data_IF_790732778769
#
_entry.id   IF_790732778769
#
_cell.length_a   1.000
_cell.length_b   1.000
_cell.length_c   1.000
_cell.angle_alpha   90.00
_cell.angle_beta   90.00
_cell.angle_gamma   90.00
#
_symmetry.space_group_name_H-M   'P 1'
#
loop_
_entity.id
_entity.type
_entity.pdbx_description
1 polymer ?
#
# COMPACT_ATOMS: atom_id res chain seq x y z
N UNK A 1 -13.38 1.48 14.21
CA UNK A 1 -13.60 0.35 12.85
C UNK A 1 -14.02 1.06 11.55
N UNK A 2 -14.54 2.60 11.39
CA UNK A 2 -14.62 3.46 10.31
C UNK A 2 -13.37 3.53 9.20
N UNK A 3 -12.23 4.02 10.40
CA UNK A 3 -11.25 4.40 9.45
C UNK A 3 -10.21 2.94 9.65
N UNK A 4 -10.49 1.86 10.17
CA UNK A 4 -9.64 0.51 9.76
C UNK A 4 -10.90 0.31 8.18
N UNK A 5 -11.56 0.06 8.49
CA UNK A 5 -12.82 -0.22 6.99
C UNK A 5 -12.30 0.80 6.12
N UNK A 6 -11.88 2.26 5.90
CA UNK A 6 -11.18 2.49 5.05
C UNK A 6 -9.89 2.48 4.59
N UNK A 7 -9.05 2.14 5.57
CA UNK A 7 -7.99 1.62 4.95
C UNK A 7 -7.81 0.38 4.45
N UNK A 8 -9.10 -0.53 4.36
CA UNK A 8 -8.82 -2.09 3.92
C UNK A 8 -9.55 -1.60 2.69
N UNK A 9 -10.40 -0.89 2.56
CA UNK A 9 -11.20 -0.43 1.42
C UNK A 9 -10.64 0.33 0.37
N UNK A 10 -9.27 1.35 0.80
CA UNK A 10 -8.70 1.48 0.02
C UNK A 10 -7.58 0.59 -0.69
N UNK A 11 -6.76 -0.03 -0.13
CA UNK A 11 -5.95 -1.70 -0.24
C UNK A 11 -6.52 -2.42 -1.22
N UNK A 12 -7.71 -2.97 -0.91
CA UNK A 12 -8.72 -3.16 -2.15
C UNK A 12 -9.15 -2.88 -2.71
N UNK A 13 -9.41 -1.23 -3.24
CA UNK A 13 -9.32 -0.53 -4.29
C UNK A 13 -8.44 -0.74 -5.47
N UNK A 14 -7.41 -0.41 -4.69
CA UNK A 14 -6.12 -0.03 -5.49
C UNK A 14 -5.73 -2.06 -5.94
N UNK A 15 -5.87 -2.94 -4.52
CA UNK A 15 -5.62 -4.09 -5.56
C UNK A 15 -6.59 -4.28 -6.77
N UNK A 16 -7.64 -4.09 -6.64
CA UNK A 16 -8.92 -4.73 -7.53
C UNK A 16 -8.30 -3.47 -9.05
N UNK A 17 -7.77 -2.54 -9.25
CA UNK A 17 -7.32 -1.48 -10.22
C UNK A 17 -6.11 -2.30 -10.78
N UNK A 18 -5.52 -2.47 -10.05
CA UNK A 18 -3.96 -3.33 -10.48
C UNK A 18 -4.48 -4.81 -11.55
N UNK A 19 -5.38 -5.32 -10.31
CA UNK A 19 -5.76 -7.05 -11.21
C UNK A 19 -6.53 -6.65 -12.63
N UNK A 20 -7.69 -5.62 -12.74
CA UNK A 20 -8.28 -4.89 -13.59
C UNK A 20 -7.21 -4.45 -14.97
N UNK A 21 -6.31 -4.65 -14.46
CA UNK A 21 -5.31 -4.25 -15.77
C UNK A 21 -4.05 -5.29 -16.77
N UNK A 22 -4.79 -6.14 -15.83
CA UNK A 22 -3.95 -8.10 -15.94
C UNK A 22 -4.86 -8.45 -17.09
N UNK A 23 -4.19 -9.32 -18.78
CA UNK A 23 -4.34 -9.64 -19.11
C UNK A 23 -4.09 -11.13 -18.74
N UNK A 24 -3.51 -11.86 -17.89
CA UNK A 24 -3.10 -13.08 -17.41
C UNK A 24 -2.90 -13.26 -15.94
N UNK A 25 -2.93 -14.24 -15.38
CA UNK A 25 -2.55 -14.35 -13.98
C UNK A 25 -1.94 -15.65 -13.63
N UNK A 26 -0.65 -15.77 -13.41
CA UNK A 26 0.05 -16.94 -13.17
C UNK A 26 0.06 -17.33 -11.42
N UNK A 27 0.77 -18.68 -11.37
CA UNK A 27 0.91 -19.33 -10.10
C UNK A 27 1.78 -18.23 -9.02
N UNK A 28 2.49 -17.30 -9.53
CA UNK A 28 3.97 -16.75 -8.48
C UNK A 28 3.07 -15.78 -8.26
N UNK A 29 2.10 -14.85 -9.13
CA UNK A 29 1.25 -13.69 -8.71
C UNK A 29 0.10 -14.12 -7.68
N UNK A 30 -0.69 -15.27 -8.05
CA UNK A 30 -1.56 -15.88 -6.84
C UNK A 30 -1.11 -16.10 -5.65
N UNK A 31 0.60 -16.70 -5.20
CA UNK A 31 1.38 -17.16 -4.55
C UNK A 31 1.30 -15.44 -3.54
N UNK A 32 1.71 -14.90 -3.81
CA UNK A 32 2.12 -13.63 -3.62
C UNK A 32 0.38 -12.86 -3.23
N UNK A 33 -0.54 -12.63 -4.05
CA UNK A 33 -1.90 -13.00 -3.22
C UNK A 33 -2.12 -13.06 -2.13
N UNK A 34 -1.94 -14.24 -2.08
CA UNK A 34 -2.23 -15.14 -0.69
C UNK A 34 -1.65 -14.54 0.54
N UNK A 35 -0.35 -14.41 0.41
CA UNK A 35 0.26 -13.46 1.43
C UNK A 35 0.13 -12.51 1.87
N UNK A 36 -0.58 -11.11 0.35
CA UNK A 36 -1.36 -10.19 0.80
C UNK A 36 -2.53 -10.49 1.57
N UNK A 37 -3.28 -11.10 1.40
CA UNK A 37 -4.78 -11.39 2.05
C UNK A 37 -4.55 -11.98 3.48
N UNK A 38 -3.25 -12.85 3.70
CA UNK A 38 -3.46 -12.71 4.82
C UNK A 38 -2.61 -11.79 5.88
N UNK A 39 -2.33 -10.51 5.28
CA UNK A 39 -1.66 -9.75 6.13
C UNK A 39 -2.79 -8.55 6.19
N UNK A 40 -3.63 -8.85 5.10
CA UNK A 40 -5.29 -7.49 4.70
C UNK A 40 -5.91 -8.77 6.14
N UNK A 41 -6.12 -9.78 6.24
CA UNK A 41 -7.30 -10.33 7.17
C UNK A 41 -6.95 -10.47 8.48
N UNK A 42 -5.21 -10.47 8.62
CA UNK A 42 -4.37 -10.03 10.08
C UNK A 42 -4.81 -8.72 10.77
N UNK A 43 -4.98 -7.21 9.69
CA UNK A 43 -5.18 -6.05 9.91
C UNK A 43 -6.17 -5.26 11.26
N UNK A 44 -7.50 -6.46 11.20
CA UNK A 44 -8.07 -5.97 12.09
C UNK A 44 -7.47 -5.90 13.58
N UNK A 45 -6.42 -7.09 13.95
CA UNK A 45 -6.06 -7.09 15.37
C UNK A 45 -5.27 -5.77 15.43
N UNK A 46 -3.99 -5.41 14.98
CA UNK A 46 -3.12 -4.74 15.39
C UNK A 46 -3.68 -2.72 15.20
N UNK A 47 -4.94 -3.24 14.52
CA UNK A 47 -6.21 -1.76 14.55
C UNK A 47 -6.85 -2.15 15.65
N UNK A 48 -7.56 -3.03 16.11
CA UNK A 48 -7.87 -3.42 17.50
C UNK A 48 -6.88 -2.61 18.67
N UNK A 49 -5.83 -2.64 18.56
CA UNK A 49 -4.49 -2.76 19.45
C UNK A 49 -4.68 -1.32 19.37
N UNK A 50 -4.73 -0.67 18.55
CA UNK A 50 -4.29 0.63 18.92
C UNK A 50 -5.43 1.65 19.33
N UNK A 51 -6.58 1.06 18.73
CA UNK A 51 -8.05 1.89 19.15
C UNK A 51 -8.42 1.61 21.19
N UNK A 52 -7.17 0.53 21.69
CA UNK A 52 -7.32 0.37 23.08
C UNK A 52 -6.16 0.84 23.67
N UNK A 53 -4.78 0.73 22.87
CA UNK A 53 -3.27 1.08 23.61
C UNK A 53 -2.50 1.98 22.83
N UNK A 54 -3.41 3.00 22.21
CA UNK A 54 -2.34 4.47 21.31
C UNK A 54 -1.42 4.68 21.78
N UNK A 55 -1.10 4.76 22.97
CA UNK A 55 -0.11 5.52 23.90
C UNK A 55 1.15 4.42 23.86
N UNK A 56 0.77 3.39 23.27
CA UNK A 56 1.58 2.47 23.24
C UNK A 56 2.68 1.72 22.40
N UNK A 57 3.66 2.11 22.53
CA UNK A 57 4.73 2.09 20.96
C UNK A 57 4.55 0.66 20.11
N UNK A 58 4.40 -0.23 20.89
CA UNK A 58 3.78 -1.89 20.69
C UNK A 58 2.60 -1.94 19.60
N UNK A 59 1.74 -0.39 20.03
CA UNK A 59 0.66 -1.01 19.75
C UNK A 59 1.00 -0.11 18.37
N UNK A 60 1.31 1.05 18.08
CA UNK A 60 1.43 1.82 17.09
C UNK A 60 2.87 1.03 15.69
N UNK A 61 3.82 0.35 16.44
CA UNK A 61 4.86 -0.27 15.53
C UNK A 61 3.96 -1.89 14.92
N UNK A 62 3.29 -2.28 15.70
CA UNK A 62 2.33 -3.69 15.11
C UNK A 62 1.69 -3.11 13.80
N UNK A 63 0.77 -1.92 14.28
CA UNK A 63 0.16 -1.30 13.00
C UNK A 63 0.99 -1.33 11.70
N UNK A 64 2.10 -0.64 12.16
CA UNK A 64 2.42 0.19 10.89
C UNK A 64 3.42 -0.91 10.35
N UNK A 65 4.15 -2.06 10.99
CA UNK A 65 4.37 -2.97 10.84
C UNK A 65 3.55 -3.69 9.74
N UNK A 66 2.38 -4.02 9.94
CA UNK A 66 1.08 -4.44 9.31
C UNK A 66 0.88 -3.89 7.63
N UNK A 67 0.50 -3.03 8.37
CA UNK A 67 -0.02 -1.98 6.94
C UNK A 67 1.33 -2.04 6.33
N UNK A 68 2.32 -1.65 6.52
CA UNK A 68 4.03 -1.77 5.80
C UNK A 68 3.73 -3.18 5.14
N UNK A 69 4.04 -4.32 5.44
CA UNK A 69 4.04 -5.06 5.07
C UNK A 69 2.82 -5.33 3.82
N UNK A 70 1.73 -5.33 3.86
CA UNK A 70 0.32 -5.14 3.15
C UNK A 70 1.02 -4.05 1.80
N UNK A 71 1.33 -2.94 1.73
CA UNK A 71 1.79 -2.15 1.14
C UNK A 71 3.03 -2.58 0.13
N UNK A 72 4.00 -2.99 1.11
CA UNK A 72 5.09 -3.81 0.40
C UNK A 72 4.64 -5.05 -0.91
N UNK A 73 3.72 -5.80 -0.28
CA UNK A 73 3.43 -7.21 -0.67
C UNK A 73 2.26 -6.25 -2.27
N UNK A 74 1.79 -5.05 -1.85
CA UNK A 74 1.31 -4.85 -3.52
C UNK A 74 2.22 -4.12 -4.21
N UNK A 75 3.37 -3.70 -3.66
CA UNK A 75 4.49 -3.60 -4.72
C UNK A 75 5.01 -4.27 -4.98
N UNK A 76 5.01 -5.63 -4.34
CA UNK A 76 5.67 -6.89 -5.42
C UNK A 76 4.71 -7.03 -6.48
N UNK A 77 3.42 -7.29 -6.23
CA UNK A 77 2.23 -7.55 -7.01
C UNK A 77 2.55 -6.78 -8.27
N UNK A 78 2.58 -5.52 -8.05
CA UNK A 78 2.85 -4.31 -9.45
C UNK A 78 4.31 -4.91 -10.11
N UNK A 79 5.17 -4.70 -9.33
CA UNK A 79 6.51 -5.92 -10.16
C UNK A 79 6.43 -6.92 -10.76
N UNK A 80 5.82 -7.91 -10.22
CA UNK A 80 5.96 -9.47 -10.72
C UNK A 80 4.78 -8.95 -12.15
N UNK A 81 3.60 -8.19 -12.06
CA UNK A 81 2.79 -7.96 -13.23
C UNK A 81 3.68 -7.72 -14.41
N UNK A 82 4.24 -6.57 -14.31
CA UNK A 82 4.93 -5.98 -15.02
C UNK A 82 6.54 -6.91 -15.54
N UNK A 83 6.92 -7.55 -14.89
CA UNK A 83 8.35 -8.30 -15.14
C UNK A 83 7.77 -9.49 -15.57
N UNK A 84 6.85 -10.52 -15.51
CA UNK A 84 5.83 -11.59 -15.71
C UNK A 84 5.28 -11.32 -17.11
N UNK A 85 5.17 -10.04 -18.05
CA UNK A 85 4.37 -9.65 -18.46
C UNK A 85 3.27 -10.00 -18.61
N UNK A 86 2.46 -9.73 -17.52
CA UNK A 86 1.21 -9.98 -17.34
C UNK A 86 -0.20 -8.71 -17.39
N UNK A 87 0.76 -7.12 -17.62
CA UNK A 87 -0.57 -6.34 -18.12
C UNK A 87 -1.03 -6.53 -19.45
N UNK A 88 -2.07 -6.19 -19.61
CA UNK A 88 -2.75 -5.76 -20.81
C UNK A 88 -1.75 -4.81 -21.76
N UNK A 89 -1.85 -3.61 -21.36
CA UNK A 89 -0.52 -2.87 -22.00
C UNK A 89 0.73 -2.67 -21.28
N UNK A 90 1.51 -3.33 -21.99
CA UNK A 90 3.31 -2.47 -21.65
C UNK A 90 3.12 -1.05 -21.04
N UNK A 91 3.64 -1.13 -19.74
CA UNK A 91 3.32 0.21 -19.34
C UNK A 91 5.17 0.97 -19.97
N UNK A 92 5.18 2.24 -20.61
CA UNK A 92 6.45 2.88 -21.08
C UNK A 92 6.97 3.11 -19.05
N UNK A 93 8.46 2.92 -19.77
CA UNK A 93 9.06 3.28 -18.00
C UNK A 93 8.75 4.26 -17.11
N UNK A 94 7.96 5.34 -17.76
CA UNK A 94 8.02 6.70 -17.10
C UNK A 94 6.44 6.18 -15.96
N UNK A 95 5.52 5.86 -16.58
CA UNK A 95 4.19 5.45 -15.97
C UNK A 95 4.74 4.03 -14.87
N UNK A 96 5.66 3.71 -15.63
CA UNK A 96 6.19 2.43 -14.41
C UNK A 96 6.40 2.96 -12.98
N UNK A 97 7.41 3.74 -13.34
CA UNK A 97 8.18 4.58 -12.43
C UNK A 97 7.05 5.47 -11.29
N UNK A 98 6.23 5.84 -12.24
CA UNK A 98 5.45 6.56 -11.16
C UNK A 98 4.25 5.73 -10.40
N UNK A 99 3.82 4.64 -11.10
CA UNK A 99 3.31 3.83 -10.12
C UNK A 99 4.25 3.00 -9.46
N UNK A 100 5.05 2.74 -9.60
CA UNK A 100 5.68 2.20 -8.37
C UNK A 100 6.51 3.23 -7.00
N UNK A 101 6.53 4.42 -7.79
CA UNK A 101 6.86 5.49 -6.51
C UNK A 101 5.35 5.62 -5.62
N UNK A 102 4.53 5.86 -5.98
CA UNK A 102 2.72 5.77 -5.94
C UNK A 102 2.90 4.20 -5.09
N UNK A 103 3.27 3.39 -5.45
CA UNK A 103 3.29 2.03 -4.48
C UNK A 103 3.88 2.04 -3.18
N UNK A 104 5.33 2.32 -3.29
CA UNK A 104 6.19 2.37 -2.52
C UNK A 104 5.92 3.92 -0.96
N UNK A 105 5.54 4.83 -1.58
CA UNK A 105 5.29 5.90 -1.19
C UNK A 105 5.06 5.34 0.42
N UNK A 106 3.90 4.39 0.88
CA UNK A 106 2.96 4.00 2.05
C UNK A 106 4.05 3.02 2.71
N UNK A 107 4.97 2.59 2.17
CA UNK A 107 5.77 1.53 2.39
C UNK A 107 6.81 2.44 3.25
N UNK A 108 7.16 3.44 2.33
CA UNK A 108 8.48 4.23 3.40
C UNK A 108 7.79 5.06 4.64
N UNK A 109 6.57 5.86 4.57
CA UNK A 109 6.26 6.14 5.37
C UNK A 109 5.75 5.61 6.84
N UNK A 110 5.26 4.22 6.10
CA UNK A 110 5.13 2.87 7.74
C UNK A 110 6.54 3.03 7.96
N UNK A 111 7.37 2.57 7.75
CA UNK A 111 8.83 2.37 8.07
C UNK A 111 9.63 3.98 8.71
N UNK A 112 8.85 4.99 7.93
CA UNK A 112 9.67 5.69 8.79
C UNK A 112 8.59 6.46 9.98
N UNK A 113 7.71 5.76 10.29
CA UNK A 113 6.85 6.26 11.68
C UNK A 113 7.44 5.39 12.47
N UNK A 114 7.98 3.97 12.08
CA UNK A 114 8.66 3.44 13.38
C UNK A 114 9.77 3.78 14.39
N UNK A 115 10.70 4.33 13.81
CA UNK A 115 11.58 5.25 14.65
C UNK A 115 10.95 6.06 15.43
N UNK A 116 9.83 7.16 14.66
CA UNK A 116 8.98 7.90 15.53
C UNK A 116 8.09 8.05 16.57
N UNK A 117 7.45 6.63 16.13
CA UNK A 117 6.80 6.00 17.17
C UNK A 117 7.44 5.33 18.64
N UNK A 118 9.20 5.40 18.85
CA UNK A 118 9.72 5.10 19.76
C UNK A 118 9.86 6.37 20.64
N UNK A 119 10.06 7.12 20.29
CA UNK A 119 9.71 8.51 20.40
C UNK A 119 8.11 9.39 21.31
N UNK A 120 7.62 9.26 20.22
CA UNK A 120 6.30 9.92 20.19
C UNK A 120 5.41 9.02 19.77
N UNK A 121 4.42 8.09 20.04
CA UNK A 121 3.24 7.50 19.11
C UNK A 121 1.95 8.82 18.28
N UNK A 122 1.81 9.72 19.05
CA UNK A 122 0.78 10.45 18.57
C UNK A 122 1.66 10.73 17.29
N UNK A 123 2.51 11.44 17.31
CA UNK A 123 3.45 12.06 16.36
C UNK A 123 3.68 10.90 14.96
N UNK A 124 3.72 9.71 15.13
CA UNK A 124 3.76 8.68 14.25
C UNK A 124 2.77 8.70 13.97
N UNK A 125 1.61 8.54 14.69
CA UNK A 125 0.09 8.56 13.64
C UNK A 125 -0.06 9.79 12.83
N UNK A 126 0.18 10.83 13.63
CA UNK A 126 -0.11 11.96 12.73
C UNK A 126 0.81 12.25 11.40
N UNK A 127 2.09 11.31 11.23
CA UNK A 127 2.78 11.14 9.95
C UNK A 127 1.95 10.63 8.86
N UNK A 128 0.77 9.75 9.53
CA UNK A 128 0.22 9.04 8.54
C UNK A 128 -0.81 9.27 7.67
N UNK A 129 -1.75 10.72 8.52
CA UNK A 129 -2.68 11.48 7.87
C UNK A 129 -2.14 12.22 6.96
N UNK A 130 -0.54 13.33 7.51
CA UNK A 130 0.34 14.02 6.45
C UNK A 130 0.73 13.32 5.30
N UNK A 131 0.95 11.87 4.65
CA UNK A 131 1.25 11.22 3.95
C UNK A 131 -0.38 11.33 2.83
N UNK A 132 -1.44 10.75 3.29
CA UNK A 132 -1.94 11.45 2.20
C UNK A 132 -2.16 12.24 1.71
N UNK A 133 -1.77 13.83 1.76
CA UNK A 133 -0.94 14.80 1.11
C UNK A 133 -0.19 14.35 -0.06
N UNK A 134 1.04 14.07 0.08
CA UNK A 134 2.00 13.58 -0.73
C UNK A 134 1.32 12.56 -1.76
N UNK A 135 0.95 11.68 -1.46
CA UNK A 135 0.05 10.48 -2.72
C UNK A 135 -0.94 11.71 -3.35
N UNK A 136 -1.52 12.77 -2.75
CA UNK A 136 -3.02 13.21 -4.03
C UNK A 136 -2.08 14.65 -4.65
N UNK A 137 -1.05 14.98 -4.02
CA UNK A 137 -0.08 15.36 -5.20
C UNK A 137 0.47 14.63 -5.97
N UNK A 138 0.67 13.65 -5.66
CA UNK A 138 1.17 12.35 -6.82
C UNK A 138 0.72 11.84 -8.05
N UNK A 139 -0.61 11.68 -7.06
CA UNK A 139 -1.66 11.49 -8.52
C UNK A 139 -1.82 12.72 -9.28
N UNK A 140 -1.61 14.32 -9.27
CA UNK A 140 -1.94 15.15 -10.06
C UNK A 140 -0.82 14.99 -11.17
N UNK A 141 0.02 14.60 -10.62
CA UNK A 141 1.79 14.73 -11.41
C UNK A 141 1.66 13.80 -12.49
N UNK A 142 0.46 13.50 -13.11
CA UNK A 142 0.52 12.32 -13.97
C UNK A 142 1.95 12.89 -15.22
N UNK A 143 2.33 11.60 -15.68
CA UNK A 143 2.79 11.61 -17.08
C UNK A 143 1.85 11.93 -17.99
N UNK A 144 2.50 12.11 -19.28
CA UNK A 144 1.08 11.95 -20.06
C UNK A 144 1.29 10.96 -21.05
N UNK A 145 -0.59 10.54 -21.07
CA UNK A 145 -0.74 9.25 -21.33
C UNK A 145 -0.97 8.37 -20.66
N UNK A 146 -0.41 8.52 -19.22
CA UNK A 146 -0.95 7.83 -18.25
C UNK A 146 -2.69 6.54 -17.97
N UNK A 147 -3.24 7.80 -18.31
CA UNK A 147 -4.70 6.97 -18.52
C UNK A 147 -4.75 5.61 -19.05
N UNK A 148 -4.08 6.23 -19.92
CA UNK A 148 -4.13 4.71 -20.91
C UNK A 148 -3.64 3.55 -20.91
N UNK A 149 -2.97 3.45 -19.73
CA UNK A 149 -2.51 2.73 -19.46
C UNK A 149 -2.97 2.09 -17.45
N UNK A 150 -3.28 2.78 -16.79
CA UNK A 150 -4.09 2.99 -15.27
C UNK A 150 -5.37 3.30 -15.28
N UNK A 151 -6.51 3.77 -16.48
CA UNK A 151 -7.66 4.71 -16.25
C UNK A 151 -8.43 3.56 -16.84
#
# INVERSE_FOLDING_TARGET
FFISFAVIGRYWMVHHQLFGLLKAINSRLVAWNLVYLAFVAFLPFPTALIGEYSESSVSVISYALCTGCVSALETKMVVISVVDDLMMRTMPPEVYRHSLIASLMPVAAFALSIPIALWNTQVAMYTWLLMMVPLGLWGRAKPAGVNDYLG
#
